data_IF_564850218951
#
_entry.id   IF_564850218951
#
_cell.length_a   1.000
_cell.length_b   1.000
_cell.length_c   1.000
_cell.angle_alpha   90.00
_cell.angle_beta   90.00
_cell.angle_gamma   90.00
#
_symmetry.space_group_name_H-M   'P 1'
#
loop_
_entity.id
_entity.type
_entity.pdbx_description
1 polymer ?
#
# COMPACT_ATOMS: atom_id res chain seq x y z
N UNK A 1 -27.14 -6.15 4.09
CA UNK A 1 -25.37 -7.05 3.88
C UNK A 1 -24.64 -7.20 4.61
N UNK A 2 -24.19 -8.02 4.87
CA UNK A 2 -23.29 -8.29 6.39
C UNK A 2 -22.12 -7.09 6.34
N UNK A 3 -21.74 -6.43 7.31
CA UNK A 3 -20.90 -4.85 7.80
C UNK A 3 -19.74 -5.66 7.10
N UNK A 4 -19.74 -5.19 5.36
CA UNK A 4 -18.27 -5.83 4.42
C UNK A 4 -17.40 -4.48 5.37
N UNK A 5 -16.39 -4.79 5.29
CA UNK A 5 -15.21 -3.53 5.41
C UNK A 5 -13.68 -3.73 4.36
N UNK A 6 -13.37 -2.87 4.11
CA UNK A 6 -12.22 -2.90 3.04
C UNK A 6 -10.89 -2.30 3.71
N UNK A 7 -9.50 -2.74 3.71
CA UNK A 7 -8.73 -2.05 3.90
C UNK A 7 -7.53 -2.26 2.96
N UNK A 8 -7.07 -1.05 2.45
CA UNK A 8 -6.70 -0.86 0.73
C UNK A 8 -5.10 -0.62 1.14
N UNK A 9 -4.27 -1.08 0.42
CA UNK A 9 -2.83 -0.88 -0.02
C UNK A 9 -3.52 0.33 -0.75
N UNK A 10 -1.87 0.96 -1.24
CA UNK A 10 -1.88 2.66 -1.95
C UNK A 10 -1.22 1.92 -3.32
N UNK A 11 0.39 1.96 -2.89
CA UNK A 11 1.59 1.48 -3.40
C UNK A 11 1.38 0.50 -4.90
N UNK A 12 1.10 0.17 -6.37
CA UNK A 12 0.36 -0.60 -6.88
C UNK A 12 -0.72 -1.21 -6.60
N UNK A 13 -1.60 -0.63 -5.46
CA UNK A 13 -2.86 -1.55 -5.46
C UNK A 13 -4.06 -0.10 -6.05
N UNK A 14 -4.00 0.81 -5.08
CA UNK A 14 -5.21 1.91 -5.76
C UNK A 14 -4.36 3.08 -6.65
N UNK A 15 -2.73 3.11 -6.00
CA UNK A 15 -1.78 4.39 -7.11
C UNK A 15 -0.55 3.43 -8.10
N UNK A 16 -0.77 3.66 -9.16
CA UNK A 16 0.10 3.45 -10.14
C UNK A 16 1.42 4.69 -9.83
N UNK A 17 2.20 3.73 -8.84
CA UNK A 17 3.27 4.97 -8.06
C UNK A 17 4.46 4.38 -7.90
N UNK A 18 4.68 3.26 -8.39
CA UNK A 18 6.32 2.39 -9.18
C UNK A 18 7.54 3.22 -9.74
N UNK A 19 6.59 3.37 -10.63
CA UNK A 19 8.07 4.84 -11.79
C UNK A 19 8.22 5.82 -10.92
N UNK A 20 7.21 6.45 -10.31
CA UNK A 20 7.91 8.02 -9.25
C UNK A 20 8.57 7.06 -8.28
N UNK A 21 8.30 6.05 -7.38
CA UNK A 21 9.67 5.59 -6.08
C UNK A 21 10.68 5.72 -6.85
N UNK A 22 10.78 4.33 -8.15
CA UNK A 22 11.66 4.35 -9.05
C UNK A 22 12.87 5.69 -9.54
N UNK A 23 12.04 6.81 -9.49
CA UNK A 23 12.53 7.95 -10.31
C UNK A 23 13.23 8.67 -8.59
N UNK A 24 12.66 9.07 -7.59
CA UNK A 24 13.52 9.48 -6.67
C UNK A 24 14.36 8.37 -5.88
N UNK A 25 14.71 7.19 -6.05
CA UNK A 25 15.33 6.65 -5.28
C UNK A 25 16.28 6.74 -6.54
N UNK A 26 16.54 6.73 -7.69
CA UNK A 26 17.72 7.32 -8.86
C UNK A 26 18.06 8.54 -8.58
N UNK A 27 17.24 9.44 -8.33
CA UNK A 27 17.64 10.76 -8.07
C UNK A 27 18.87 10.75 -6.66
N UNK A 28 18.12 10.38 -5.33
CA UNK A 28 18.68 9.95 -4.19
C UNK A 28 20.32 9.17 -4.13
N UNK A 29 19.96 8.31 -5.16
CA UNK A 29 21.57 7.70 -5.40
C UNK A 29 22.38 8.34 -6.04
N UNK A 30 21.46 9.23 -6.96
CA UNK A 30 22.59 10.17 -8.24
C UNK A 30 23.07 11.20 -6.92
N UNK A 31 22.46 11.99 -6.49
CA UNK A 31 22.85 12.46 -5.16
C UNK A 31 24.07 12.28 -4.51
N UNK A 32 24.17 10.98 -3.73
CA UNK A 32 24.88 10.09 -3.41
C UNK A 32 26.33 9.52 -3.89
N UNK A 33 26.16 9.83 -5.29
CA UNK A 33 27.25 9.14 -5.64
C UNK A 33 27.15 7.81 -6.05
N UNK A 34 25.63 7.23 -6.25
CA UNK A 34 25.11 5.44 -5.54
C UNK A 34 25.06 5.25 -7.57
N UNK A 35 25.87 3.93 -7.73
CA UNK A 35 25.46 3.36 -8.95
C UNK A 35 23.56 3.28 -9.17
N UNK A 36 22.72 3.47 -10.12
CA UNK A 36 21.50 3.08 -9.81
C UNK A 36 21.29 1.97 -11.01
N UNK A 37 20.75 0.53 -10.73
CA UNK A 37 20.18 -0.54 -11.38
C UNK A 37 18.85 -0.68 -11.21
N UNK A 38 18.08 -0.05 -12.21
CA UNK A 38 16.58 0.08 -12.24
C UNK A 38 15.63 -1.43 -11.77
N UNK A 39 16.35 -2.28 -12.90
CA UNK A 39 16.11 -3.89 -12.46
C UNK A 39 16.29 -4.36 -11.67
N UNK A 40 17.38 -4.29 -10.67
CA UNK A 40 17.53 -4.49 -9.48
C UNK A 40 16.94 -4.06 -7.99
N UNK A 41 16.86 -2.57 -8.44
CA UNK A 41 15.99 -1.54 -7.26
C UNK A 41 14.71 -2.22 -7.27
N UNK A 42 13.60 -1.86 -8.73
CA UNK A 42 12.50 -3.04 -8.66
C UNK A 42 12.44 -4.11 -7.97
N UNK A 43 12.76 -4.96 -8.41
CA UNK A 43 12.72 -6.38 -7.87
C UNK A 43 13.08 -6.62 -6.51
N UNK A 44 14.40 -5.42 -5.85
CA UNK A 44 14.19 -5.68 -4.39
C UNK A 44 12.96 -5.11 -3.63
N UNK A 45 12.58 -3.68 -4.13
CA UNK A 45 11.45 -3.30 -3.43
C UNK A 45 10.18 -3.88 -3.60
N UNK A 46 9.76 -4.64 -4.28
CA UNK A 46 8.85 -5.35 -4.71
C UNK A 46 8.72 -6.60 -3.82
N UNK A 47 9.86 -7.15 -3.75
CA UNK A 47 9.94 -8.23 -3.10
C UNK A 47 10.18 -7.96 -1.32
N UNK A 48 10.80 -6.88 -0.74
CA UNK A 48 10.89 -6.27 0.60
C UNK A 48 10.12 -5.16 0.91
N UNK A 49 10.79 -4.09 0.89
CA UNK A 49 11.00 -2.54 1.07
C UNK A 49 11.57 -1.23 0.28
N UNK A 50 10.69 -0.20 0.35
CA UNK A 50 11.97 0.79 0.00
C UNK A 50 12.48 1.10 1.36
N UNK A 51 11.80 1.14 2.47
CA UNK A 51 12.85 1.33 3.84
C UNK A 51 14.14 0.13 3.93
N UNK A 52 13.67 -1.12 3.75
CA UNK A 52 14.89 -2.43 3.39
C UNK A 52 16.00 -1.96 2.58
N UNK A 53 15.46 -1.64 1.16
CA UNK A 53 16.86 -0.87 0.47
C UNK A 53 17.88 -0.03 1.16
N UNK A 54 17.27 1.11 1.78
CA UNK A 54 17.66 2.31 1.87
C UNK A 54 18.71 1.62 3.23
N UNK A 55 18.18 0.87 4.20
CA UNK A 55 18.66 0.22 5.23
C UNK A 55 19.99 -0.97 4.51
N UNK A 56 19.77 -1.42 3.82
CA UNK A 56 20.75 -1.79 3.07
C UNK A 56 21.86 -1.32 2.67
N UNK A 57 21.77 -0.29 1.81
CA UNK A 57 22.35 0.45 1.02
C UNK A 57 23.29 1.25 2.01
N UNK A 58 22.56 1.94 2.83
CA UNK A 58 23.32 2.54 4.34
C UNK A 58 24.64 1.42 4.86
N UNK A 59 24.34 0.61 5.60
CA UNK A 59 25.15 -0.74 5.83
C UNK A 59 26.65 -0.56 4.82
N UNK A 60 26.20 -0.58 3.62
CA UNK A 60 26.82 -1.33 2.46
C UNK A 60 28.03 0.12 2.29
N UNK A 61 27.27 1.43 2.61
CA UNK A 61 28.37 2.00 2.38
C UNK A 61 28.52 3.17 3.30
N UNK A 62 28.24 2.77 4.49
CA UNK A 62 28.68 3.57 6.13
C UNK A 62 27.79 5.29 5.89
N UNK A 63 26.36 4.60 5.52
CA UNK A 63 26.16 5.93 5.11
C UNK A 63 25.25 6.30 6.69
N UNK A 64 24.47 7.08 7.11
CA UNK A 64 23.16 7.58 7.99
C UNK A 64 21.72 6.93 6.61
N UNK A 65 21.20 6.02 7.46
CA UNK A 65 20.03 5.89 7.04
C UNK A 65 18.94 7.23 6.95
N UNK A 66 18.73 7.78 8.16
CA UNK A 66 17.47 8.71 8.36
C UNK A 66 18.24 9.93 7.20
N UNK A 67 19.49 10.10 7.13
CA UNK A 67 19.83 11.25 5.80
C UNK A 67 19.36 10.70 4.04
N UNK A 68 19.98 9.20 4.32
CA UNK A 68 19.30 8.87 3.06
C UNK A 68 17.46 9.01 2.78
N UNK A 69 16.72 8.64 3.86
CA UNK A 69 15.76 8.94 4.01
C UNK A 69 15.18 10.57 3.80
N UNK A 70 16.10 11.31 4.31
CA UNK A 70 15.16 12.77 4.37
C UNK A 70 15.89 13.47 2.76
N UNK A 71 16.81 12.66 2.04
CA UNK A 71 17.30 13.04 1.00
C UNK A 71 15.98 12.69 -0.26
N UNK A 72 15.78 11.09 0.17
CA UNK A 72 14.28 10.46 -0.43
C UNK A 72 13.41 11.25 -0.66
N UNK A 73 12.87 11.79 0.47
CA UNK A 73 11.65 12.10 0.99
C UNK A 73 11.09 13.85 -0.13
N UNK A 74 12.71 14.32 -0.41
CA UNK A 74 12.40 15.76 -0.74
C UNK A 74 12.38 14.90 -2.05
N UNK A 75 13.50 14.15 -3.14
CA UNK A 75 13.12 13.58 -3.95
C UNK A 75 11.62 13.50 -4.68
N UNK A 76 11.13 12.43 -3.70
CA UNK A 76 9.85 11.81 -3.72
C UNK A 76 8.62 12.68 -4.00
N UNK A 77 9.01 14.17 -2.60
CA UNK A 77 7.74 14.95 -2.98
C UNK A 77 7.78 16.06 -4.39
N UNK A 78 8.84 16.52 -5.08
CA UNK A 78 8.77 16.63 -6.45
C UNK A 78 7.59 15.78 -7.52
N UNK A 79 7.89 14.41 -7.24
CA UNK A 79 7.36 13.49 -8.47
C UNK A 79 5.74 12.53 -7.52
N UNK A 80 5.32 13.32 -6.90
CA UNK A 80 4.40 13.16 -6.38
C UNK A 80 3.41 13.27 -7.64
N UNK A 81 3.15 14.26 -8.27
CA UNK A 81 2.18 14.98 -9.21
C UNK A 81 2.10 14.04 -10.46
N UNK A 82 3.56 12.93 -10.77
CA UNK A 82 3.42 11.57 -11.55
C UNK A 82 2.47 10.67 -11.15
N UNK A 83 2.24 10.69 -9.56
CA UNK A 83 1.61 9.39 -9.17
C UNK A 83 -0.07 9.71 -10.14
N UNK A 84 -0.47 8.49 -10.47
CA UNK A 84 -1.68 8.36 -11.59
C UNK A 84 -2.59 7.27 -10.26
N UNK A 85 -4.10 7.05 -10.62
CA UNK A 85 -4.56 5.98 -10.20
C UNK A 85 -4.27 4.46 -10.79
N UNK A 86 -4.63 3.64 -9.74
CA UNK A 86 -4.26 2.41 -10.95
C UNK A 86 -5.83 2.18 -11.50
N UNK A 87 -5.72 1.47 -12.99
CA UNK A 87 -7.19 1.04 -13.52
C UNK A 87 -8.27 1.04 -12.79
N UNK A 88 -9.18 1.02 -12.45
CA UNK A 88 -10.61 0.83 -11.87
C UNK A 88 -10.58 1.21 -10.57
N UNK A 89 -9.96 1.80 -9.87
CA UNK A 89 -9.31 2.25 -8.50
C UNK A 89 -10.64 3.16 -8.20
N UNK A 90 -11.28 4.17 -9.04
CA UNK A 90 -12.19 4.86 -9.11
C UNK A 90 -13.38 4.56 -8.55
N UNK A 91 -13.62 3.70 -9.95
CA UNK A 91 -14.89 2.58 -9.74
C UNK A 91 -14.81 1.78 -9.00
N UNK A 92 -14.15 1.07 -8.40
CA UNK A 92 -13.67 0.27 -7.52
C UNK A 92 -14.44 1.46 -5.81
N UNK A 93 -13.79 2.02 -5.36
CA UNK A 93 -14.12 2.74 -4.82
C UNK A 93 -15.62 3.32 -4.10
N UNK A 94 -15.95 3.70 -5.35
CA UNK A 94 -17.35 4.14 -5.69
C UNK A 94 -18.45 3.47 -5.41
N UNK A 95 -18.13 1.97 -6.14
CA UNK A 95 -18.70 1.20 -6.26
C UNK A 95 -19.22 0.56 -4.28
N UNK A 96 -17.63 0.52 -3.94
CA UNK A 96 -17.50 0.07 -1.95
C UNK A 96 -18.66 1.17 -1.40
N UNK A 97 -18.46 2.50 -1.71
CA UNK A 97 -19.27 3.92 -1.45
C UNK A 97 -20.84 3.67 -1.49
N UNK A 98 -21.62 3.39 -2.18
CA UNK A 98 -22.48 3.21 -2.84
C UNK A 98 -22.94 1.80 -2.16
N UNK A 99 -22.56 0.75 -1.73
CA UNK A 99 -22.53 -0.52 -0.94
C UNK A 99 -22.80 -0.10 0.60
N UNK A 100 -21.96 1.22 1.28
CA UNK A 100 -22.19 1.07 2.21
C UNK A 100 -21.49 0.64 2.77
N UNK A 101 -20.03 0.30 2.25
CA UNK A 101 -18.65 -0.65 2.40
C UNK A 101 -18.10 0.66 3.17
N UNK A 102 -17.21 0.07 4.34
CA UNK A 102 -16.55 1.04 5.52
C UNK A 102 -15.40 0.45 4.61
N UNK A 103 -14.63 1.78 4.13
CA UNK A 103 -13.26 1.95 3.51
C UNK A 103 -12.43 2.30 4.39
N UNK A 104 -10.79 1.95 4.57
CA UNK A 104 -9.73 2.22 4.98
C UNK A 104 -8.64 1.92 4.71
N UNK A 105 -7.23 3.01 4.63
CA UNK A 105 -6.03 2.75 3.90
C UNK A 105 -5.36 2.16 5.34
N UNK A 106 -4.32 1.60 4.60
CA UNK A 106 -2.92 1.14 5.88
C UNK A 106 -2.10 0.46 4.45
N UNK A 107 -0.97 1.62 4.68
CA UNK A 107 -0.03 1.60 3.73
C UNK A 107 1.31 1.48 4.42
N UNK A 108 2.44 1.52 3.94
CA UNK A 108 4.29 1.84 4.04
C UNK A 108 4.18 2.93 4.00
N UNK A 109 3.88 3.41 3.16
CA UNK A 109 3.85 5.11 2.41
C UNK A 109 4.15 6.44 3.75
N UNK A 110 4.70 7.11 3.55
CA UNK A 110 4.76 8.25 4.43
C UNK A 110 3.56 9.47 4.59
N UNK A 111 4.33 10.33 5.57
CA UNK A 111 2.68 11.63 5.18
C UNK A 111 2.30 12.18 3.86
N UNK A 112 3.07 11.54 2.66
CA UNK A 112 2.86 12.10 1.61
C UNK A 112 1.31 11.50 1.23
N UNK A 113 1.16 10.17 1.47
CA UNK A 113 0.31 9.86 1.25
C UNK A 113 -0.99 10.24 1.08
N UNK A 114 -1.32 11.15 2.26
CA UNK A 114 -2.25 12.22 3.02
C UNK A 114 -2.70 13.08 1.61
N UNK A 115 -0.89 13.80 0.78
CA UNK A 115 -1.40 14.80 0.36
C UNK A 115 -1.70 14.01 -0.88
N UNK A 116 -1.61 13.19 -1.66
CA UNK A 116 -1.91 12.04 -2.83
C UNK A 116 -3.06 12.03 -3.06
N UNK A 117 -3.66 11.76 -1.83
CA UNK A 117 -4.88 11.14 -1.92
C UNK A 117 -6.26 12.36 -1.81
N UNK A 118 -5.72 13.64 -1.44
CA UNK A 118 -6.53 14.95 -1.38
C UNK A 118 -5.94 15.30 -3.00
N UNK A 119 -5.61 15.47 -3.57
CA UNK A 119 -4.69 15.92 -4.84
C UNK A 119 -5.66 15.02 -5.94
N UNK A 120 -5.72 13.48 -5.74
CA UNK A 120 -6.69 12.90 -6.15
C UNK A 120 -8.02 12.88 -5.90
N UNK A 121 -8.63 13.23 -5.03
CA UNK A 121 -10.32 13.92 -4.67
C UNK A 121 -10.46 12.23 -3.90
N UNK A 122 -9.56 11.84 -3.22
CA UNK A 122 -10.00 10.32 -2.81
C UNK A 122 -9.92 10.03 -1.11
N UNK A 123 -9.64 11.11 -0.38
CA UNK A 123 -9.52 10.92 0.71
C UNK A 123 -10.54 10.87 1.57
N UNK A 124 -11.80 11.40 1.00
CA UNK A 124 -12.68 11.32 1.03
C UNK A 124 -13.73 9.97 1.66
N UNK A 125 -12.94 9.26 1.04
CA UNK A 125 -13.60 7.90 0.75
C UNK A 125 -13.64 6.56 1.71
N UNK A 126 -12.51 7.48 2.39
CA UNK A 126 -12.05 6.55 3.83
C UNK A 126 -12.06 6.74 4.83
N UNK A 127 -12.30 6.16 5.80
CA UNK A 127 -13.27 6.29 7.04
C UNK A 127 -11.38 6.66 7.83
N UNK A 128 -10.80 5.90 7.82
CA UNK A 128 -8.95 6.46 8.44
C UNK A 128 -8.22 5.95 7.02
N UNK A 129 -6.99 6.53 7.31
CA UNK A 129 -5.81 6.14 6.50
C UNK A 129 -4.76 6.35 7.31
N UNK A 130 -4.05 4.90 7.58
CA UNK A 130 -2.65 4.94 8.52
C UNK A 130 -1.83 4.60 7.29
N UNK A 131 -0.76 5.81 7.60
CA UNK A 131 0.45 5.47 7.04
C UNK A 131 1.64 5.01 8.03
N UNK A 132 3.04 4.96 7.27
CA UNK A 132 4.32 4.42 8.26
C UNK A 132 4.29 5.28 9.43
N UNK A 133 3.81 6.40 9.40
CA UNK A 133 4.11 6.93 10.82
C UNK A 133 3.17 7.17 11.59
N UNK A 134 1.89 5.90 11.49
CA UNK A 134 0.80 6.09 12.21
C UNK A 134 0.69 5.14 13.64
N UNK A 135 2.46 4.53 13.93
CA UNK A 135 2.98 4.09 15.18
C UNK A 135 2.75 2.48 14.97
N UNK A 136 1.87 1.99 14.39
CA UNK A 136 2.04 0.71 14.13
C UNK A 136 3.29 -0.74 13.39
N UNK A 137 3.30 -1.43 13.99
CA UNK A 137 4.75 -1.93 13.22
C UNK A 137 4.25 -2.71 12.56
N UNK A 138 5.32 -2.33 10.98
CA UNK A 138 5.07 -2.38 9.56
C UNK A 138 4.29 -4.15 9.01
N UNK A 139 3.60 -3.93 8.10
CA UNK A 139 3.45 -5.16 7.78
C UNK A 139 4.33 -6.65 7.68
N UNK A 140 4.28 -7.53 7.88
CA UNK A 140 3.01 -8.47 7.82
C UNK A 140 2.13 -8.16 9.52
N UNK A 141 2.93 -7.71 10.28
CA UNK A 141 2.26 -7.45 11.92
C UNK A 141 1.15 -7.17 11.89
N UNK A 142 0.10 -7.45 12.04
CA UNK A 142 -1.33 -7.76 12.41
C UNK A 142 -1.99 -6.39 12.93
N UNK A 143 -0.70 -6.03 13.49
CA UNK A 143 -1.27 -4.54 14.14
C UNK A 143 -2.61 -3.33 14.19
N UNK A 144 -1.87 -3.12 12.91
CA UNK A 144 -2.70 -1.90 12.28
C UNK A 144 -4.59 -2.66 11.75
N UNK A 145 -4.59 -3.44 11.49
CA UNK A 145 -5.36 -4.36 11.66
C UNK A 145 -6.42 -4.75 12.70
N UNK A 146 -5.56 -4.81 13.59
CA UNK A 146 -6.27 -5.21 14.89
C UNK A 146 -6.72 -3.85 15.29
N UNK A 147 -6.21 -3.21 15.11
CA UNK A 147 -6.68 -1.61 15.68
C UNK A 147 -7.75 -1.07 14.94
N UNK A 148 -8.20 -1.01 13.75
CA UNK A 148 -9.25 -1.03 13.06
C UNK A 148 -10.44 -1.81 13.17
N UNK A 149 -10.54 -3.41 13.47
CA UNK A 149 -10.77 -3.92 13.69
C UNK A 149 -11.57 -3.62 15.04
N UNK A 150 -10.87 -3.55 16.48
CA UNK A 150 -11.36 -2.88 17.58
C UNK A 150 -12.07 -1.80 17.52
N UNK A 151 -11.54 -0.71 16.95
CA UNK A 151 -12.02 0.44 16.79
C UNK A 151 -13.40 1.04 16.17
N UNK A 152 -13.45 0.07 15.02
CA UNK A 152 -14.13 0.21 14.20
C UNK A 152 -15.45 -1.09 14.43
N UNK A 153 -15.52 -1.99 15.46
CA UNK A 153 -16.09 -2.80 15.26
C UNK A 153 -16.68 -3.99 13.96
N UNK A 154 -15.32 -3.89 13.15
CA UNK A 154 -15.40 -4.79 12.16
C UNK A 154 -15.38 -6.45 12.38
N UNK A 155 -16.04 -6.65 11.40
CA UNK A 155 -16.13 -8.42 11.31
C UNK A 155 -15.01 -8.69 10.39
N UNK A 156 -14.45 -9.86 11.19
CA UNK A 156 -13.32 -10.31 10.50
C UNK A 156 -13.63 -11.12 9.00
N UNK A 157 -14.58 -11.74 9.49
CA UNK A 157 -14.90 -13.00 7.97
C UNK A 157 -15.99 -11.88 7.00
N UNK A 158 -15.66 -10.94 7.53
CA UNK A 158 -16.52 -9.92 6.16
C UNK A 158 -15.23 -8.64 5.55
N UNK A 159 -14.22 -9.00 6.34
CA UNK A 159 -13.24 -7.71 5.86
C UNK A 159 -12.24 -8.19 5.13
N UNK A 160 -11.79 -7.52 4.25
CA UNK A 160 -10.59 -7.65 3.34
C UNK A 160 -9.56 -6.81 3.34
N UNK A 161 -8.33 -7.23 2.98
CA UNK A 161 -7.24 -6.19 2.88
C UNK A 161 -6.94 -6.55 1.80
N UNK A 162 -6.94 -5.69 0.46
CA UNK A 162 -6.45 -5.27 -0.91
C UNK A 162 -4.94 -4.93 -1.40
N UNK A 163 -4.38 -5.60 -1.78
CA UNK A 163 -2.72 -5.55 -1.82
C UNK A 163 -2.08 -5.74 -3.73
N UNK A 164 -1.28 -5.56 -3.68
CA UNK A 164 -0.31 -6.39 -4.75
C UNK A 164 0.41 -7.11 -4.61
N UNK A 165 1.34 -7.45 -3.12
CA UNK A 165 2.25 -8.43 -2.82
C UNK A 165 2.08 -9.46 -1.73
N UNK A 166 2.82 -10.40 -1.63
CA UNK A 166 2.84 -11.61 -0.71
C UNK A 166 2.85 -10.74 0.65
N UNK A 167 3.33 -9.43 0.94
CA UNK A 167 3.24 -8.82 2.45
C UNK A 167 1.86 -8.75 2.69
N UNK A 168 1.18 -8.31 1.70
CA UNK A 168 -0.23 -8.21 1.70
C UNK A 168 -0.91 -9.11 2.26
N UNK A 169 -0.89 -10.31 1.37
CA UNK A 169 -1.35 -11.46 2.06
C UNK A 169 -0.96 -12.10 3.64
N UNK A 170 0.00 -12.04 3.66
CA UNK A 170 0.73 -12.53 4.98
C UNK A 170 0.17 -11.40 6.05
N UNK A 171 -0.31 -9.92 5.73
CA UNK A 171 -0.37 -9.22 6.95
C UNK A 171 -2.13 -9.50 6.87
N UNK A 172 -3.03 -10.05 5.66
CA UNK A 172 -4.43 -10.10 6.04
C UNK A 172 -4.72 -11.47 6.80
N UNK A 173 -3.28 -12.52 6.56
CA UNK A 173 -4.12 -13.50 6.87
C UNK A 173 -3.72 -13.87 8.55
N UNK A 174 -2.25 -13.17 9.04
CA UNK A 174 -2.29 -12.60 10.21
C UNK A 174 -2.86 -11.89 11.03
N UNK A 175 -3.99 -11.24 10.60
CA UNK A 175 -4.92 -10.21 10.96
C UNK A 175 -6.00 -10.90 10.98
N UNK A 176 -6.25 -12.13 10.82
CA UNK A 176 -8.02 -12.91 10.63
C UNK A 176 -8.75 -12.46 9.88
N UNK A 177 -8.34 -11.75 8.98
CA UNK A 177 -9.45 -11.73 7.54
C UNK A 177 -8.79 -12.13 6.29
N UNK A 178 -9.36 -11.83 5.70
CA UNK A 178 -9.77 -11.73 4.07
C UNK A 178 -8.43 -11.28 2.95
N UNK A 179 -8.01 -11.61 2.36
CA UNK A 179 -7.10 -11.32 1.48
C UNK A 179 -7.75 -11.53 -0.13
N UNK A 180 -7.75 -10.39 -0.88
CA UNK A 180 -8.01 -10.01 -2.38
C UNK A 180 -6.24 -9.24 -2.48
N UNK A 181 -6.13 -9.94 -3.51
CA UNK A 181 -4.36 -9.36 -4.12
C UNK A 181 -4.33 -9.27 -5.66
N UNK A 182 -3.71 -9.21 -6.23
CA UNK A 182 -3.16 -9.52 -7.52
C UNK A 182 -2.26 -10.14 -8.23
N UNK A 183 -1.64 -11.06 -6.78
CA UNK A 183 -0.80 -12.36 -7.01
C UNK A 183 -1.42 -13.24 -6.50
N UNK A 184 -1.18 -14.49 -7.54
CA UNK A 184 -1.56 -15.75 -7.44
C UNK A 184 -0.41 -16.75 -6.14
N UNK A 185 -1.12 -16.48 -5.15
CA UNK A 185 -0.93 -17.22 -4.20
C UNK A 185 -1.92 -18.13 -3.54
N UNK A 186 -1.67 -19.63 -3.37
CA UNK A 186 -2.58 -20.59 -3.15
C UNK A 186 -2.56 -20.69 -1.68
N UNK A 187 -3.33 -19.50 -1.04
CA UNK A 187 -3.09 -19.95 0.60
C UNK A 187 -4.67 -19.47 0.71
N UNK A 188 -4.98 -20.35 1.59
CA UNK A 188 -6.32 -20.14 2.09
C UNK A 188 -6.67 -19.00 2.69
N UNK A 189 -7.78 -18.11 2.20
CA UNK A 189 -8.05 -17.10 2.87
C UNK A 189 -7.46 -15.63 1.69
N UNK A 190 -6.88 -16.03 0.98
CA UNK A 190 -6.62 -15.60 -0.12
C UNK A 190 -7.41 -15.61 -1.19
N UNK A 191 -8.03 -14.67 -2.19
CA UNK A 191 -8.37 -15.01 -3.24
C UNK A 191 -8.01 -13.69 -4.44
N UNK A 192 -7.40 -14.35 -5.61
CA UNK A 192 -6.52 -13.41 -6.84
C UNK A 192 -7.71 -12.78 -7.42
N UNK A 193 -7.26 -11.30 -7.42
CA UNK A 193 -7.47 -10.80 -8.20
C UNK A 193 -6.61 -9.99 -9.78
N UNK A 194 -7.19 -10.04 -11.16
CA UNK A 194 -5.99 -9.47 -11.66
C UNK A 194 -7.16 -8.09 -12.44
N UNK A 195 -7.65 -7.36 -11.83
CA UNK A 195 -8.23 -6.08 -11.71
C UNK A 195 -9.24 -5.25 -10.75
N UNK A 196 -8.78 -3.99 -10.39
CA UNK A 196 -10.04 -3.93 -8.95
C UNK A 196 -11.43 -3.98 -9.54
N UNK A 197 -11.98 -3.81 -10.58
CA UNK A 197 -13.06 -3.96 -10.97
C UNK A 197 -13.68 -5.96 -10.81
N UNK A 198 -13.13 -6.55 -10.42
CA UNK A 198 -12.74 -8.07 -10.12
C UNK A 198 -13.54 -8.03 -8.46
N UNK A 199 -13.15 -7.02 -8.04
CA UNK A 199 -13.43 -6.87 -6.40
C UNK A 199 -15.62 -6.56 -6.47
N UNK A 200 -16.04 -5.86 -7.56
CA UNK A 200 -17.51 -6.05 -7.98
C UNK A 200 -18.03 -6.92 -8.19
N UNK A 201 -17.42 -7.79 -8.93
CA UNK A 201 -18.04 -8.78 -9.02
C UNK A 201 -17.77 -10.09 -8.72
N UNK A 202 -17.16 -9.99 -8.01
CA UNK A 202 -16.99 -11.17 -6.72
C UNK A 202 -17.76 -11.03 -5.39
N UNK A 203 -18.09 -9.73 -4.67
CA UNK A 203 -19.20 -9.15 -3.78
C UNK A 203 -20.47 -8.65 -4.32
N UNK A 204 -20.43 -8.49 -5.20
CA UNK A 204 -21.99 -8.30 -5.75
C UNK A 204 -22.81 -9.39 -5.99
N UNK A 205 -21.98 -10.71 -5.79
CA UNK A 205 -22.77 -12.22 -6.03
C UNK A 205 -22.92 -12.66 -4.90
N UNK A 206 -22.70 -12.15 -3.74
CA UNK A 206 -22.68 -12.79 -2.08
C UNK A 206 -23.42 -12.21 -1.29
#
# INVERSE_FOLDING_TARGET
MQETAFIWDLDGTLLDSYEAILLGIEETYAQLSIPFDKEKVRAFILKYSVQDLLVQVAEERGLDVDKLNQVRAQSLAEKNAQVILMPGAREALAWANQQGIQQFVYTHKGENALTILRDLDLDVCFTEILTSQSGFARKPSPEAATYLISKYHLKPVSTYYIGDRLLDIEFALNSGIKSLNFLSCNKEGNQQIRALEDIITLLSNQ
#
